data_IF_697574561144
#
_entry.id   IF_697574561144
#
_cell.length_a   1.000
_cell.length_b   1.000
_cell.length_c   1.000
_cell.angle_alpha   90.00
_cell.angle_beta   90.00
_cell.angle_gamma   90.00
#
_symmetry.space_group_name_H-M   'P 1'
#
loop_
_entity.id
_entity.type
_entity.pdbx_description
1 polymer ?
#
# COMPACT_ATOMS: atom_id res chain seq x y z
N UNK A 1 -29.45 -5.51 9.51
CA UNK A 1 -28.30 -6.26 8.57
C UNK A 1 -28.82 -6.26 7.00
N UNK A 2 -28.52 -5.49 5.88
CA UNK A 2 -28.44 -5.39 4.54
C UNK A 2 -27.97 -6.94 4.32
N UNK A 3 -28.62 -6.92 3.32
CA UNK A 3 -28.63 -8.45 2.51
C UNK A 3 -28.10 -8.42 1.42
N UNK A 4 -27.36 -9.30 1.18
CA UNK A 4 -27.00 -9.51 -0.30
C UNK A 4 -27.78 -9.11 -1.26
N UNK A 5 -27.47 -8.66 -2.58
CA UNK A 5 -28.26 -7.73 -3.38
C UNK A 5 -28.86 -6.80 -2.75
N UNK A 6 -29.10 -5.60 -1.89
CA UNK A 6 -30.04 -4.63 -1.64
C UNK A 6 -28.76 -3.78 -2.68
N UNK A 7 -29.30 -2.88 -2.88
CA UNK A 7 -28.75 -1.46 -3.63
C UNK A 7 -28.04 -0.42 -2.70
N UNK A 8 -26.70 -0.04 -2.70
CA UNK A 8 -26.01 1.01 -2.40
C UNK A 8 -26.79 2.02 -1.17
N UNK A 9 -28.24 2.64 -1.76
CA UNK A 9 -28.69 3.23 -1.10
C UNK A 9 -29.25 2.89 0.22
N UNK A 10 -29.71 1.27 0.34
CA UNK A 10 -30.39 0.74 1.27
C UNK A 10 -29.14 0.45 2.60
N UNK A 11 -27.83 0.75 2.34
CA UNK A 11 -26.74 0.45 3.16
C UNK A 11 -26.87 1.34 4.44
N UNK A 12 -26.70 1.03 5.60
CA UNK A 12 -26.15 2.05 6.22
C UNK A 12 -24.80 2.93 6.42
N UNK A 13 -25.14 4.10 6.61
CA UNK A 13 -23.68 5.07 6.56
C UNK A 13 -23.01 5.74 7.99
N UNK A 14 -21.89 5.71 7.92
CA UNK A 14 -21.30 5.95 7.15
C UNK A 14 -21.09 4.43 6.68
N UNK A 15 -20.47 3.59 5.25
CA UNK A 15 -19.55 2.45 4.69
C UNK A 15 -18.54 2.27 3.80
N UNK A 16 -17.64 2.11 4.41
CA UNK A 16 -16.43 1.67 2.87
C UNK A 16 -16.76 1.02 2.30
N UNK A 17 -16.76 1.24 1.48
CA UNK A 17 -17.58 0.61 -0.22
C UNK A 17 -16.46 0.25 -1.48
N UNK A 18 -16.47 -0.71 -1.78
CA UNK A 18 -15.48 -1.32 -2.77
C UNK A 18 -16.17 -1.62 -3.92
N UNK A 19 -15.91 -1.01 -4.96
CA UNK A 19 -16.62 -1.40 -6.23
C UNK A 19 -15.39 -2.42 -6.87
N UNK A 20 -15.97 -3.52 -7.07
CA UNK A 20 -15.70 -4.57 -7.67
C UNK A 20 -14.85 -4.87 -9.05
N UNK A 21 -16.09 -3.54 -9.98
CA UNK A 21 -15.53 -4.14 -11.53
C UNK A 21 -14.23 -3.21 -11.93
N UNK A 22 -14.06 -2.34 -10.40
CA UNK A 22 -13.02 -1.09 -10.42
C UNK A 22 -11.63 -1.76 -10.06
N UNK A 23 -11.90 -2.43 -8.94
CA UNK A 23 -10.84 -3.29 -8.21
C UNK A 23 -10.34 -4.40 -9.03
N UNK A 24 -11.17 -5.26 -9.87
CA UNK A 24 -10.92 -6.31 -11.04
C UNK A 24 -10.32 -5.46 -12.32
N UNK A 25 -10.38 -4.19 -12.93
CA UNK A 25 -10.14 -3.86 -14.13
C UNK A 25 -8.97 -3.32 -13.51
N UNK A 26 -8.48 -2.48 -12.19
CA UNK A 26 -7.58 -1.95 -12.05
C UNK A 26 -6.09 -3.37 -11.56
N UNK A 27 -6.60 -4.07 -10.99
CA UNK A 27 -5.47 -5.62 -10.61
C UNK A 27 -4.91 -5.84 -12.04
N UNK A 28 -6.34 -6.14 -13.26
CA UNK A 28 -5.83 -6.49 -14.83
C UNK A 28 -4.58 -5.51 -15.40
N UNK A 29 -4.95 -4.18 -15.36
CA UNK A 29 -4.10 -3.31 -15.76
C UNK A 29 -2.79 -2.93 -15.50
N UNK A 30 -2.86 -3.58 -13.83
CA UNK A 30 -1.45 -3.44 -13.79
C UNK A 30 -0.60 -5.25 -14.02
N UNK A 31 -0.93 -6.21 -14.02
CA UNK A 31 -0.91 -7.25 -13.95
C UNK A 31 -0.23 -7.31 -15.79
N UNK A 32 -1.15 -6.75 -16.67
CA UNK A 32 -0.98 -6.54 -18.30
C UNK A 32 0.32 -6.03 -18.22
N UNK A 33 0.23 -4.05 -17.29
CA UNK A 33 1.64 -3.66 -17.65
C UNK A 33 2.74 -4.42 -17.25
N UNK A 34 2.95 -4.69 -16.19
CA UNK A 34 4.20 -5.95 -15.43
C UNK A 34 4.48 -7.07 -16.52
N UNK A 35 3.60 -7.88 -17.53
CA UNK A 35 3.83 -8.65 -18.35
C UNK A 35 4.60 -8.10 -19.66
N UNK A 36 4.77 -6.94 -19.53
CA UNK A 36 5.34 -6.06 -20.65
C UNK A 36 7.19 -5.02 -20.67
N UNK A 37 6.94 -5.46 -19.15
CA UNK A 37 8.33 -4.76 -18.93
C UNK A 37 9.19 -6.09 -17.58
N UNK A 38 10.57 -5.79 -17.61
CA UNK A 38 11.30 -6.80 -16.91
C UNK A 38 11.19 -6.89 -15.53
N UNK A 39 10.66 -5.98 -14.77
CA UNK A 39 10.61 -6.04 -12.98
C UNK A 39 8.87 -7.16 -13.40
N UNK A 40 8.92 -7.78 -12.09
CA UNK A 40 7.83 -8.50 -11.41
C UNK A 40 6.74 -7.32 -10.42
N UNK A 41 5.88 -7.86 -10.33
CA UNK A 41 4.92 -7.52 -9.15
C UNK A 41 5.10 -8.39 -8.10
N UNK A 42 5.24 -7.49 -7.08
CA UNK A 42 4.85 -7.66 -5.05
C UNK A 42 4.14 -6.49 -4.59
N UNK A 43 2.61 -6.69 -5.12
CA UNK A 43 1.94 -5.28 -4.30
C UNK A 43 1.96 -6.00 -3.04
N UNK A 44 1.44 -4.12 -2.29
CA UNK A 44 1.66 -3.73 -1.39
C UNK A 44 0.17 -3.63 -0.75
N UNK A 45 0.32 -4.99 0.66
CA UNK A 45 -0.71 -5.11 1.27
C UNK A 45 -1.47 -3.95 2.49
N UNK A 46 -0.24 -3.08 2.65
CA UNK A 46 -0.47 -1.94 3.94
C UNK A 46 -1.88 -1.00 3.61
N UNK A 47 -2.20 -1.43 1.81
CA UNK A 47 -3.38 -0.22 1.34
C UNK A 47 -4.84 -0.65 1.63
N UNK A 48 -4.82 -2.39 1.56
CA UNK A 48 -6.11 -3.10 1.73
C UNK A 48 -6.20 -3.85 3.05
N UNK A 49 -5.27 -4.73 3.36
CA UNK A 49 -5.46 -5.02 4.77
C UNK A 49 -6.46 -6.69 4.67
N UNK A 50 -6.79 -7.01 3.64
CA UNK A 50 -7.47 -8.04 3.07
C UNK A 50 -7.08 -9.15 2.34
N UNK A 51 -6.71 -10.60 2.41
CA UNK A 51 -6.30 -11.64 2.11
C UNK A 51 -7.15 -12.21 0.72
N UNK A 52 -8.66 -11.78 0.87
CA UNK A 52 -9.16 -11.75 -0.46
C UNK A 52 -8.46 -11.10 -1.73
N UNK A 53 -8.37 -9.71 -1.46
CA UNK A 53 -7.50 -9.18 -2.73
C UNK A 53 -6.16 -9.78 -2.87
N UNK A 54 -5.37 -10.08 -1.80
CA UNK A 54 -4.20 -10.31 -2.36
C UNK A 54 -4.11 -12.34 -3.06
N UNK A 55 -5.19 -12.46 -2.63
CA UNK A 55 -5.22 -13.98 -3.49
C UNK A 55 -5.56 -13.66 -4.97
N UNK A 56 -6.53 -12.49 -4.90
CA UNK A 56 -6.69 -12.20 -6.18
C UNK A 56 -5.84 -11.41 -7.30
N UNK A 57 -4.78 -10.92 -6.21
CA UNK A 57 -3.46 -10.52 -6.93
C UNK A 57 -2.63 -11.64 -7.56
N UNK A 58 -2.36 -12.06 -6.42
CA UNK A 58 -1.86 -13.80 -6.83
C UNK A 58 -1.91 -14.29 -7.99
N UNK A 59 -3.46 -14.39 -8.03
CA UNK A 59 -4.00 -15.25 -9.62
C UNK A 59 -3.92 -14.58 -10.58
N UNK A 60 -3.61 -13.07 -10.92
CA UNK A 60 -3.42 -12.17 -11.98
C UNK A 60 -1.92 -12.22 -12.63
N UNK A 61 -1.04 -13.00 -11.51
CA UNK A 61 0.04 -13.25 -11.64
C UNK A 61 1.17 -12.32 -10.64
N UNK A 62 1.16 -11.89 -9.78
CA UNK A 62 2.07 -11.70 -8.71
C UNK A 62 2.81 -12.67 -7.95
N UNK A 63 4.07 -12.41 -7.82
CA UNK A 63 5.06 -13.13 -7.26
C UNK A 63 4.83 -13.27 -5.81
N UNK A 64 4.69 -12.88 -5.01
CA UNK A 64 4.20 -12.59 -3.65
C UNK A 64 3.25 -11.63 -3.44
N UNK A 65 3.39 -11.16 -1.98
CA UNK A 65 3.02 -9.64 -1.16
C UNK A 65 4.49 -9.21 -0.79
N UNK A 66 3.90 -7.62 -0.03
CA UNK A 66 4.84 -6.96 0.24
C UNK A 66 3.65 -6.37 1.71
N UNK A 67 4.27 -6.58 2.82
CA UNK A 67 3.14 -6.30 4.42
C UNK A 67 4.45 -5.09 4.96
N UNK A 68 4.22 -4.02 5.57
CA UNK A 68 4.27 -3.01 6.32
C UNK A 68 5.11 -3.04 7.78
N UNK A 69 3.96 -4.55 8.40
CA UNK A 69 4.75 -5.04 9.43
C UNK A 69 4.11 -6.26 9.46
N UNK A 70 4.86 -6.45 10.70
CA UNK A 70 4.86 -8.06 11.13
C UNK A 70 3.20 -8.59 11.64
N UNK A 71 2.15 -7.67 12.49
CA UNK A 71 0.94 -7.96 12.38
C UNK A 71 0.53 -8.35 10.97
N UNK A 72 0.73 -7.87 10.14
CA UNK A 72 0.00 -7.34 8.50
C UNK A 72 0.50 -9.04 8.29
N UNK A 73 1.76 -9.54 8.25
CA UNK A 73 2.04 -10.37 7.10
C UNK A 73 1.71 -12.13 8.19
N UNK A 74 1.96 -11.80 9.87
CA UNK A 74 0.89 -13.19 10.30
C UNK A 74 -1.04 -13.31 9.85
N UNK A 75 -1.35 -11.90 9.54
CA UNK A 75 -2.62 -12.24 9.05
C UNK A 75 -2.79 -12.95 7.75
N UNK A 76 -2.19 -12.69 6.47
CA UNK A 76 -1.72 -12.98 5.36
C UNK A 76 -1.45 -14.37 5.21
N UNK A 77 -0.65 -14.79 6.04
CA UNK A 77 0.64 -15.96 6.50
C UNK A 77 -0.86 -17.05 7.00
N UNK A 78 -1.59 -16.47 7.60
CA UNK A 78 -2.57 -17.72 8.23
C UNK A 78 -3.73 -17.85 6.69
N UNK A 79 -3.89 -16.89 6.13
CA UNK A 79 -4.45 -17.10 4.97
C UNK A 79 -3.79 -18.19 3.66
N UNK A 80 -2.80 -18.37 3.93
CA UNK A 80 -2.09 -19.30 3.12
C UNK A 80 -1.19 -18.71 2.36
N UNK A 81 -0.80 -17.22 2.23
CA UNK A 81 -0.45 -16.78 1.04
C UNK A 81 1.35 -16.94 1.66
N UNK A 82 2.20 -17.54 1.07
CA UNK A 82 3.31 -18.12 1.65
C UNK A 82 4.86 -16.94 1.58
N UNK A 83 4.78 -16.32 -0.28
CA UNK A 83 6.20 -15.34 -0.20
C UNK A 83 5.47 -13.79 0.24
N UNK A 84 6.25 -13.62 1.32
CA UNK A 84 5.62 -12.28 2.01
C UNK A 84 7.01 -11.45 2.06
N UNK A 85 7.69 -10.15 1.78
CA UNK A 85 7.90 -9.71 1.89
C UNK A 85 8.26 -8.60 3.15
N UNK A 86 8.41 -8.41 3.97
CA UNK A 86 7.94 -7.52 5.49
C UNK A 86 8.79 -6.25 4.62
N UNK A 87 8.48 -5.06 4.12
CA UNK A 87 9.32 -3.98 4.05
C UNK A 87 9.73 -2.91 5.21
N UNK A 88 10.06 -3.36 6.50
CA UNK A 88 10.57 -2.74 7.35
C UNK A 88 11.01 -3.40 7.76
N UNK A 89 11.89 -2.84 9.05
CA UNK A 89 12.83 -3.59 10.02
C UNK A 89 11.86 -4.04 11.13
N UNK A 90 11.89 -5.40 11.65
CA UNK A 90 11.45 -6.29 12.60
C UNK A 90 12.71 -5.87 13.62
N UNK A 91 11.92 -5.27 14.81
CA UNK A 91 12.87 -4.49 16.26
C UNK A 91 11.58 -5.04 17.30
N UNK A 92 12.65 -5.72 18.62
CA UNK A 92 12.23 -5.86 19.50
C UNK A 92 12.24 -6.88 19.86
N UNK A 93 12.56 -7.57 20.98
CA UNK A 93 12.50 -9.57 21.74
C UNK A 93 11.20 -10.26 21.17
N UNK A 94 9.76 -8.91 21.30
CA UNK A 94 8.27 -10.15 21.13
C UNK A 94 7.88 -9.51 19.59
N UNK A 95 8.64 -8.98 19.17
CA UNK A 95 8.44 -9.07 17.23
C UNK A 95 9.36 -10.19 16.68
N UNK A 96 10.98 -10.01 17.13
CA UNK A 96 12.05 -10.93 16.41
C UNK A 96 11.30 -11.88 16.76
N UNK A 97 10.95 -12.50 18.19
CA UNK A 97 10.46 -13.93 18.30
C UNK A 97 9.25 -14.31 17.31
N UNK A 98 8.22 -13.43 17.46
CA UNK A 98 7.08 -13.70 16.46
C UNK A 98 7.57 -13.89 15.08
N UNK A 99 8.36 -13.36 14.62
CA UNK A 99 9.25 -13.07 13.08
C UNK A 99 9.89 -14.59 12.86
N UNK A 100 10.88 -15.33 13.51
CA UNK A 100 11.26 -16.11 13.09
C UNK A 100 10.78 -17.55 13.19
N UNK A 101 9.53 -17.39 14.32
CA UNK A 101 8.55 -18.70 14.20
C UNK A 101 7.53 -18.98 13.19
N UNK A 102 7.33 -17.37 12.00
CA UNK A 102 6.48 -17.21 11.25
C UNK A 102 7.24 -17.55 10.02
N UNK A 103 8.67 -17.42 10.00
CA UNK A 103 9.79 -17.72 8.89
C UNK A 103 9.55 -19.83 8.89
N UNK A 104 9.01 -20.44 10.18
CA UNK A 104 9.53 -21.71 9.97
C UNK A 104 8.25 -22.36 9.10
N UNK A 105 7.02 -21.26 8.65
CA UNK A 105 5.71 -21.86 7.70
C UNK A 105 5.66 -21.20 6.62
N UNK A 106 6.37 -20.09 6.66
CA UNK A 106 5.99 -19.23 5.14
C UNK A 106 7.25 -18.32 4.37
N UNK A 107 7.73 -18.21 3.46
CA UNK A 107 8.82 -17.56 3.25
C UNK A 107 8.95 -16.03 3.86
N UNK A 108 9.32 -15.63 4.38
CA UNK A 108 9.27 -14.27 4.54
C UNK A 108 10.48 -13.68 4.41
N UNK A 109 10.55 -12.68 3.90
CA UNK A 109 12.21 -12.11 4.08
C UNK A 109 11.79 -10.50 4.49
N UNK A 110 12.66 -10.30 5.08
CA UNK A 110 12.34 -9.05 6.27
C UNK A 110 13.61 -7.80 5.84
N UNK A 111 13.29 -6.59 6.15
CA UNK A 111 14.27 -5.34 5.85
C UNK A 111 14.86 -5.32 7.02
N UNK A 112 16.29 -5.01 6.29
CA UNK A 112 17.44 -4.74 7.67
C UNK A 112 18.31 -3.92 6.97
N UNK A 113 19.34 -2.65 7.98
CA UNK A 113 19.33 -1.61 7.77
C UNK A 113 21.05 -1.44 8.53
N UNK A 114 20.91 -2.46 9.72
CA UNK A 114 22.03 -1.85 10.86
C UNK A 114 22.81 -3.42 11.16
N UNK A 115 23.95 -3.31 11.86
CA UNK A 115 24.89 -4.30 12.13
C UNK A 115 24.20 -4.76 13.48
N UNK A 116 23.17 -4.07 14.35
CA UNK A 116 23.01 -4.42 15.41
C UNK A 116 21.45 -5.09 15.51
N UNK A 117 20.57 -5.05 14.53
CA UNK A 117 19.41 -5.23 13.61
C UNK A 117 19.85 -6.88 13.65
N UNK A 118 20.61 -6.40 12.45
CA UNK A 118 21.19 -8.06 12.02
C UNK A 118 21.61 -8.83 12.52
N UNK A 119 22.36 -8.81 13.91
CA UNK A 119 22.87 -9.52 14.86
C UNK A 119 21.48 -9.92 15.47
N UNK A 120 20.70 -9.36 16.65
CA UNK A 120 19.61 -9.84 16.63
C UNK A 120 18.98 -10.61 16.01
N UNK A 121 18.49 -10.59 14.88
CA UNK A 121 17.71 -11.49 13.97
C UNK A 121 18.58 -12.98 14.10
N UNK A 122 19.75 -13.12 13.46
CA UNK A 122 20.96 -13.39 13.19
C UNK A 122 20.82 -15.10 14.45
N UNK A 123 20.82 -14.09 15.55
CA UNK A 123 20.70 -15.01 17.04
C UNK A 123 19.41 -15.50 17.66
N UNK A 124 17.97 -15.04 17.08
CA UNK A 124 17.18 -15.58 17.22
C UNK A 124 16.66 -16.50 16.08
N UNK A 125 16.93 -16.26 14.85
CA UNK A 125 16.87 -17.44 13.91
C UNK A 125 17.59 -18.71 14.00
N UNK A 126 19.12 -18.30 14.75
CA UNK A 126 19.89 -19.68 14.98
C UNK A 126 19.43 -20.47 16.13
N UNK A 127 19.05 -19.39 17.51
CA UNK A 127 18.00 -19.96 18.22
C UNK A 127 16.79 -21.16 18.26
N UNK A 128 16.48 -20.89 16.96
CA UNK A 128 14.78 -21.49 16.53
C UNK A 128 15.39 -22.50 15.36
N UNK A 129 16.39 -22.28 14.94
CA UNK A 129 16.83 -23.43 13.92
C UNK A 129 16.24 -23.16 12.62
N UNK A 130 16.18 -21.54 12.31
CA UNK A 130 15.60 -21.18 11.03
C UNK A 130 17.28 -20.21 10.19
N UNK A 131 16.68 -20.42 8.99
CA UNK A 131 17.55 -19.64 7.77
C UNK A 131 17.11 -18.41 7.54
N UNK A 132 16.73 -17.38 8.04
CA UNK A 132 15.74 -16.15 7.97
C UNK A 132 15.83 -15.88 6.40
N UNK A 133 15.31 -15.33 5.04
CA UNK A 133 15.74 -14.38 4.79
C UNK A 133 15.51 -12.47 5.02
N UNK A 134 17.04 -12.18 4.11
CA UNK A 134 16.92 -10.59 4.70
C UNK A 134 17.25 -9.93 3.94
N UNK A 135 16.73 -8.98 3.50
CA UNK A 135 17.13 -7.69 2.08
C UNK A 135 17.39 -6.63 2.83
N UNK A 136 18.36 -5.97 2.34
CA UNK A 136 19.25 -4.86 2.42
C UNK A 136 18.15 -3.60 2.07
N UNK A 137 17.33 -2.60 3.41
CA UNK A 137 17.48 -1.19 2.74
C UNK A 137 17.98 -0.33 2.54
N UNK A 138 18.22 0.26 1.65
CA UNK A 138 19.17 1.40 0.58
C UNK A 138 18.56 2.68 1.03
N UNK A 139 18.96 3.74 1.01
CA UNK A 139 17.97 4.99 1.10
C UNK A 139 18.61 5.45 -0.03
N UNK A 140 17.29 5.42 -0.79
CA UNK A 140 17.54 6.48 -2.35
C UNK A 140 17.36 7.42 -2.19
N UNK A 141 17.04 8.12 -1.09
CA UNK A 141 16.90 9.94 -1.08
C UNK A 141 15.39 9.77 -0.39
N UNK A 142 14.79 8.98 0.74
CA UNK A 142 13.48 9.08 1.02
C UNK A 142 13.93 9.47 2.36
N UNK A 143 15.07 9.55 3.13
CA UNK A 143 15.40 10.26 3.94
C UNK A 143 14.56 9.77 5.81
N UNK A 144 14.44 8.20 5.36
CA UNK A 144 13.75 7.72 6.35
C UNK A 144 14.20 6.74 7.22
N UNK A 145 14.35 5.22 6.26
CA UNK A 145 15.38 4.42 6.69
C UNK A 145 16.01 3.78 5.62
N UNK A 146 17.08 3.15 5.38
CA UNK A 146 17.84 2.69 5.12
C UNK A 146 19.65 3.08 5.09
N UNK A 147 20.12 1.80 4.53
CA UNK A 147 21.74 2.04 4.66
C UNK A 147 21.84 3.52 3.54
N UNK A 148 22.95 4.36 3.38
CA UNK A 148 23.29 4.66 2.60
C UNK A 148 23.91 4.12 1.17
N UNK A 149 23.58 4.18 0.19
CA UNK A 149 24.29 3.69 -0.97
C UNK A 149 25.96 3.39 -1.20
N UNK A 150 26.13 2.29 -2.03
CA UNK A 150 27.90 1.77 -1.78
C UNK A 150 28.59 1.23 -0.52
N UNK A 151 29.25 1.53 -0.06
CA UNK A 151 30.31 1.23 0.62
C UNK A 151 29.64 0.13 2.24
N UNK A 152 28.82 1.66 2.78
CA UNK A 152 27.78 1.07 3.51
C UNK A 152 27.04 0.01 3.87
N UNK A 153 26.73 0.10 2.74
CA UNK A 153 25.38 -1.12 2.47
C UNK A 153 26.44 -2.35 2.55
N UNK A 154 27.51 -2.25 1.63
CA UNK A 154 28.12 -3.21 1.07
C UNK A 154 28.98 -3.67 2.44
N UNK A 155 28.93 -2.76 3.81
CA UNK A 155 29.80 -3.45 5.16
C UNK A 155 28.92 -4.20 5.80
N UNK A 156 27.47 -3.46 5.82
CA UNK A 156 26.27 -4.34 6.15
C UNK A 156 26.09 -5.71 5.22
N UNK A 157 26.54 -6.10 4.40
CA UNK A 157 26.17 -7.22 3.42
C UNK A 157 27.04 -8.45 3.50
N UNK A 158 28.39 -7.84 4.18
CA UNK A 158 29.53 -8.39 4.68
C UNK A 158 29.16 -8.89 6.40
N UNK A 159 28.71 -8.18 7.11
CA UNK A 159 28.14 -8.84 8.67
C UNK A 159 27.23 -9.77 8.32
N UNK A 160 26.13 -9.67 7.55
CA UNK A 160 25.10 -10.55 7.40
C UNK A 160 25.56 -11.75 6.61
N UNK A 161 26.72 -12.03 6.08
CA UNK A 161 27.46 -13.05 5.63
C UNK A 161 27.98 -14.17 6.11
N UNK A 162 28.27 -12.93 7.71
CA UNK A 162 29.08 -13.50 8.98
C UNK A 162 28.46 -14.94 9.82
N UNK A 163 26.63 -14.25 9.05
CA UNK A 163 25.59 -15.17 9.90
C UNK A 163 25.16 -16.29 9.08
N UNK A 164 24.88 -17.50 9.41
CA UNK A 164 24.64 -18.33 8.25
C UNK A 164 22.79 -18.75 8.42
N UNK A 165 22.59 -18.40 9.42
CA UNK A 165 21.48 -18.36 10.18
C UNK A 165 20.49 -17.35 9.11
N UNK A 166 21.08 -16.59 8.71
CA UNK A 166 20.43 -15.32 7.58
C UNK A 166 21.22 -15.86 6.44
N UNK A 167 20.06 -15.28 5.48
CA UNK A 167 19.90 -15.38 3.87
C UNK A 167 19.73 -14.27 3.17
N UNK A 168 20.80 -13.50 2.70
CA UNK A 168 20.61 -12.42 1.97
C UNK A 168 20.24 -12.70 0.83
N UNK A 169 18.46 -11.93 0.29
CA UNK A 169 18.33 -12.02 -0.83
C UNK A 169 18.28 -10.57 -1.97
N UNK A 170 19.24 -9.89 -1.51
CA UNK A 170 19.36 -8.92 -2.22
C UNK A 170 19.20 -7.18 -1.14
N UNK A 171 18.88 -6.37 -1.92
CA UNK A 171 18.11 -5.11 -1.53
C UNK A 171 16.72 -4.33 -1.98
N UNK A 172 16.65 -3.34 -1.21
CA UNK A 172 15.32 -2.50 -1.54
C UNK A 172 16.03 -1.01 -1.40
N UNK A 173 15.25 -0.27 -2.02
CA UNK A 173 15.34 0.51 -1.72
C UNK A 173 13.49 1.56 -2.46
N UNK A 174 13.21 2.19 -1.73
CA UNK A 174 12.04 2.91 -2.30
C UNK A 174 12.04 4.42 -1.48
N UNK A 175 11.34 4.72 -3.53
CA UNK A 175 11.44 6.24 -3.80
C UNK A 175 10.21 7.07 -3.28
N UNK A 176 9.95 6.98 -2.15
CA UNK A 176 8.51 7.63 -1.51
C UNK A 176 8.21 8.83 -2.33
N UNK A 177 9.22 9.66 -2.17
CA UNK A 177 9.18 11.27 -2.28
C UNK A 177 8.85 11.59 -3.30
N UNK A 178 9.01 10.54 -4.63
CA UNK A 178 8.32 10.46 -5.72
C UNK A 178 6.75 10.29 -6.07
N UNK A 179 6.41 9.59 -5.37
CA UNK A 179 4.95 8.91 -5.28
C UNK A 179 3.70 9.70 -5.75
N UNK A 180 3.76 11.17 -5.17
CA UNK A 180 2.56 12.06 -5.15
C UNK A 180 3.41 13.59 -6.62
N UNK A 181 4.51 13.00 -6.58
CA UNK A 181 4.65 14.47 -7.36
C UNK A 181 3.76 14.32 -8.94
N UNK A 182 3.00 15.56 -9.55
CA UNK A 182 1.94 15.37 -10.22
C UNK A 182 2.88 15.30 -12.07
N UNK A 183 3.96 16.01 -11.96
CA UNK A 183 5.00 16.22 -13.39
C UNK A 183 4.68 14.86 -13.58
N UNK A 184 4.33 14.57 -14.93
CA UNK A 184 5.72 12.73 -14.84
C UNK A 184 6.24 12.82 -15.13
N UNK A 185 7.48 14.09 -15.95
CA UNK A 185 8.75 14.35 -16.35
C UNK A 185 9.39 14.32 -15.12
N UNK A 186 9.02 15.19 -14.12
CA UNK A 186 9.71 15.60 -13.05
C UNK A 186 9.76 14.36 -12.47
N UNK A 187 8.66 13.47 -12.00
CA UNK A 187 9.03 12.21 -11.50
C UNK A 187 9.85 11.78 -12.20
N UNK A 188 9.93 11.18 -13.24
CA UNK A 188 10.95 10.26 -14.05
C UNK A 188 12.32 10.64 -13.99
N UNK A 189 12.80 11.85 -13.71
CA UNK A 189 13.61 12.07 -13.50
C UNK A 189 14.18 12.20 -12.38
N UNK A 190 13.50 12.58 -10.89
CA UNK A 190 13.59 12.30 -9.93
C UNK A 190 13.81 10.31 -9.45
N UNK A 191 12.64 9.72 -10.08
CA UNK A 191 12.79 8.04 -9.67
C UNK A 191 14.07 7.60 -10.19
N UNK A 192 14.31 7.82 -11.91
CA UNK A 192 15.77 7.63 -12.31
C UNK A 192 16.68 7.59 -11.75
N UNK A 193 16.90 8.73 -11.19
CA UNK A 193 18.04 8.82 -9.77
C UNK A 193 18.16 8.47 -8.63
N UNK A 194 16.86 7.93 -7.92
CA UNK A 194 16.82 7.17 -6.97
C UNK A 194 17.26 5.80 -7.58
N UNK A 195 16.92 5.04 -8.78
CA UNK A 195 17.03 3.74 -9.14
C UNK A 195 18.55 3.81 -9.48
N UNK A 196 19.26 4.82 -10.19
CA UNK A 196 20.48 4.82 -10.37
C UNK A 196 21.37 4.43 -9.35
N UNK A 197 21.04 4.98 -8.04
CA UNK A 197 22.06 4.78 -6.62
C UNK A 197 21.65 3.17 -6.51
N UNK A 198 20.15 2.36 -6.16
CA UNK A 198 19.95 1.26 -5.75
C UNK A 198 20.80 0.69 -6.88
N UNK A 199 20.50 0.78 -8.20
CA UNK A 199 21.18 -0.44 -8.84
C UNK A 199 22.79 -0.32 -8.75
N UNK A 200 23.25 0.69 -8.86
CA UNK A 200 24.71 1.39 -8.63
C UNK A 200 25.46 0.66 -7.41
N UNK A 201 24.47 0.60 -6.15
CA UNK A 201 24.77 -0.37 -5.04
C UNK A 201 24.48 -1.79 -5.32
N UNK A 202 23.60 -2.50 -5.63
CA UNK A 202 23.57 -3.27 -6.27
C UNK A 202 25.11 -3.98 -7.29
N UNK A 203 25.14 -3.28 -8.50
CA UNK A 203 25.98 -3.57 -8.85
C UNK A 203 27.43 -3.86 -8.21
N UNK A 204 27.93 -3.16 -7.19
CA UNK A 204 29.23 -3.02 -6.24
C UNK A 204 28.60 -4.42 -5.45
N UNK A 205 27.43 -4.91 -4.52
CA UNK A 205 27.37 -6.17 -4.22
C UNK A 205 27.69 -7.47 -4.74
N UNK A 206 26.84 -7.27 -6.38
CA UNK A 206 27.11 -8.26 -7.06
C UNK A 206 28.57 -8.77 -7.83
N UNK A 207 29.63 -7.80 -7.83
CA UNK A 207 30.93 -7.77 -8.03
C UNK A 207 31.74 -7.88 -6.88
N UNK A 208 30.86 -8.19 -5.79
CA UNK A 208 31.75 -9.03 -4.54
C UNK A 208 31.07 -9.99 -4.41
N UNK A 209 30.22 -10.85 -4.39
CA UNK A 209 29.62 -11.88 -5.03
C UNK A 209 28.29 -12.43 -3.86
N UNK A 210 27.62 -11.04 -3.44
CA UNK A 210 26.53 -11.16 -2.88
C UNK A 210 25.02 -11.56 -3.25
N UNK A 211 24.83 -11.71 -2.94
CA UNK A 211 23.35 -12.03 -3.48
C UNK A 211 22.55 -10.95 -3.90
N UNK A 212 21.93 -10.78 -5.10
CA UNK A 212 21.44 -9.37 -5.67
C UNK A 212 19.89 -9.97 -6.15
N UNK A 213 19.50 -10.74 -5.92
CA UNK A 213 18.33 -11.74 -6.91
C UNK A 213 16.69 -11.20 -6.41
N UNK A 214 17.07 -10.17 -5.85
CA UNK A 214 16.19 -9.37 -5.49
C UNK A 214 16.05 -7.13 -5.37
N UNK A 215 15.90 -6.89 -6.23
CA UNK A 215 15.95 -5.71 -6.07
C UNK A 215 14.92 -5.00 -6.08
N UNK A 216 14.13 -4.76 -4.84
CA UNK A 216 13.03 -4.08 -4.69
C UNK A 216 12.34 -2.58 -4.55
N UNK A 217 11.51 -2.22 -5.51
CA UNK A 217 11.40 -0.59 -5.53
C UNK A 217 10.12 -0.51 -5.54
N UNK A 218 9.98 0.83 -5.93
CA UNK A 218 8.62 1.07 -6.85
C UNK A 218 6.91 1.57 -5.96
N UNK A 219 6.69 2.29 -6.50
CA UNK A 219 5.47 2.38 -5.70
C UNK A 219 4.08 2.86 -6.32
N UNK A 220 2.83 2.52 -6.45
CA UNK A 220 1.96 3.51 -7.45
C UNK A 220 2.12 4.71 -8.51
N UNK A 221 2.44 5.68 -7.92
CA UNK A 221 2.73 6.74 -8.40
C UNK A 221 4.16 6.54 -9.78
N UNK A 222 5.37 5.32 -9.47
CA UNK A 222 5.97 5.49 -9.79
C UNK A 222 6.36 4.10 -10.60
N UNK A 223 5.57 3.38 -10.58
CA UNK A 223 5.09 1.63 -11.39
C UNK A 223 6.19 2.30 -12.74
N UNK A 224 5.58 2.80 -13.46
CA UNK A 224 5.71 3.13 -14.98
C UNK A 224 7.11 3.37 -15.20
N UNK A 225 8.19 3.66 -14.11
CA UNK A 225 9.39 4.36 -14.19
C UNK A 225 10.25 3.02 -13.39
N UNK A 226 9.91 2.91 -12.75
CA UNK A 226 10.92 2.11 -11.66
C UNK A 226 10.74 0.31 -12.11
N UNK A 227 9.87 -0.36 -12.78
CA UNK A 227 9.55 -1.47 -13.54
C UNK A 227 9.91 -1.63 -14.93
N UNK A 228 10.31 -0.49 -15.44
CA UNK A 228 11.57 -0.50 -16.38
C UNK A 228 12.66 -0.31 -16.62
N UNK A 229 13.25 0.39 -15.20
CA UNK A 229 14.67 0.69 -14.91
C UNK A 229 15.53 -0.79 -15.02
N UNK A 230 16.47 -0.72 -15.59
CA UNK A 230 17.46 -1.98 -15.88
C UNK A 230 17.95 -2.13 -14.63
N UNK A 231 17.39 -3.35 -13.80
CA UNK A 231 18.45 -3.85 -13.03
C UNK A 231 17.38 -4.01 -11.11
N UNK A 232 15.83 -3.23 -11.91
CA UNK A 232 15.20 -3.31 -10.92
C UNK A 232 14.50 -4.91 -11.06
N UNK A 233 14.44 -5.70 -10.44
CA UNK A 233 13.69 -6.84 -10.52
C UNK A 233 12.14 -7.13 -9.81
N UNK A 234 11.44 -6.26 -8.66
CA UNK A 234 10.36 -5.79 -8.65
C UNK A 234 10.03 -4.98 -7.82
N UNK A 235 8.58 -4.59 -7.96
CA UNK A 235 7.83 -3.58 -7.55
C UNK A 235 6.93 -3.47 -6.54
N UNK A 236 6.57 -2.60 -5.55
CA UNK A 236 6.13 -2.57 -4.38
C UNK A 236 4.78 -1.54 -4.73
N UNK A 237 4.25 -1.54 -5.41
CA UNK A 237 2.87 -0.97 -5.80
C UNK A 237 1.69 -1.31 -5.02
N UNK A 238 0.91 -1.01 -4.43
CA UNK A 238 -0.30 -0.85 -3.59
C UNK A 238 -1.31 -0.25 -4.07
N UNK A 239 -1.47 1.05 -3.99
CA UNK A 239 -2.57 1.70 -4.23
C UNK A 239 -3.35 2.07 -5.29
N UNK A 240 -2.82 1.28 -6.09
CA UNK A 240 -2.93 1.41 -7.72
C UNK A 240 -4.77 0.35 -7.81
N UNK A 241 -4.85 -0.82 -6.33
CA UNK A 241 -6.30 -1.45 -6.76
C UNK A 241 -7.25 -0.59 -6.34
N UNK A 242 -7.05 0.78 -5.46
CA UNK A 242 -8.59 1.84 -5.12
C UNK A 242 -8.35 3.43 -5.39
N UNK A 243 -7.10 3.51 -5.60
CA UNK A 243 -6.92 4.86 -5.97
C UNK A 243 -7.57 6.12 -5.10
N UNK A 244 -6.78 7.23 -5.28
CA UNK A 244 -7.56 7.94 -4.56
C UNK A 244 -7.51 9.73 -4.90
N UNK A 245 -8.01 10.95 -4.15
CA UNK A 245 -8.40 11.79 -4.48
C UNK A 245 -6.36 12.17 -4.41
N UNK A 246 -5.23 11.29 -3.72
CA UNK A 246 -3.88 11.94 -4.51
C UNK A 246 -3.63 11.52 -5.49
N UNK A 247 -3.69 10.54 -5.73
CA UNK A 247 -3.25 9.57 -7.17
C UNK A 247 -4.05 10.21 -8.77
N UNK A 248 -5.40 10.62 -7.85
CA UNK A 248 -5.90 11.15 -9.41
C UNK A 248 -5.42 12.02 -9.61
N UNK A 249 -4.44 12.89 -9.13
CA UNK A 249 -3.92 14.35 -9.62
C UNK A 249 -2.67 14.05 -10.33
N UNK A 250 -2.09 12.46 -10.32
CA UNK A 250 -0.63 12.26 -10.30
C UNK A 250 -1.04 11.51 -12.33
N UNK A 251 -0.02 12.29 -13.04
CA UNK A 251 0.10 12.12 -14.39
C UNK A 251 0.61 10.57 -15.05
N UNK A 252 -0.11 10.04 -15.85
CA UNK A 252 -0.20 8.85 -16.14
C UNK A 252 -0.38 7.85 -15.49
N UNK A 253 -1.25 7.86 -14.70
CA UNK A 253 -2.36 6.92 -13.61
C UNK A 253 -3.81 6.92 -13.90
N UNK A 254 -4.27 7.37 -15.26
CA UNK A 254 -5.18 7.66 -15.70
C UNK A 254 -5.91 6.22 -16.06
N UNK A 255 -5.64 5.46 -16.38
CA UNK A 255 -5.70 4.00 -16.42
C UNK A 255 -6.20 3.29 -15.26
N UNK A 256 -6.15 3.83 -14.46
CA UNK A 256 -6.69 3.01 -12.70
C UNK A 256 -7.75 3.52 -12.25
N UNK A 257 -8.98 3.24 -12.05
CA UNK A 257 -10.40 3.60 -11.59
C UNK A 257 -10.10 4.10 -10.28
N UNK A 258 -11.18 5.08 -9.52
CA UNK A 258 -11.46 4.93 -7.69
C UNK A 258 -12.19 3.61 -7.80
N UNK A 259 -11.48 2.38 -7.25
CA UNK A 259 -12.31 1.74 -6.57
C UNK A 259 -12.85 1.32 -4.91
N UNK A 260 -12.09 2.57 -4.58
CA UNK A 260 -12.59 2.61 -2.56
C UNK A 260 -13.34 4.05 -2.54
N UNK A 261 -14.26 4.17 -2.27
CA UNK A 261 -14.94 5.27 -2.01
C UNK A 261 -16.16 4.97 -0.13
N UNK A 262 -16.31 6.30 0.51
CA UNK A 262 -17.06 6.36 1.41
C UNK A 262 -18.35 6.39 0.95
N UNK A 263 -20.01 6.01 1.41
CA UNK A 263 -21.07 6.20 1.59
C UNK A 263 -21.18 7.05 2.22
N UNK A 264 -21.83 7.91 2.59
CA UNK A 264 -22.18 9.14 3.83
C UNK A 264 -24.00 9.38 3.23
N UNK A 265 -24.23 10.04 4.59
CA UNK A 265 -25.61 10.72 4.29
C UNK A 265 -25.48 11.97 4.63
N UNK A 266 -26.60 12.83 3.92
CA UNK A 266 -26.66 14.12 4.50
C UNK A 266 -27.26 14.38 5.63
N UNK A 267 -26.85 14.76 6.39
CA UNK A 267 -27.89 14.60 7.67
C UNK A 267 -28.34 16.50 8.24
N UNK A 268 -27.67 17.19 7.74
CA UNK A 268 -27.96 18.79 7.98
C UNK A 268 -27.69 19.88 6.64
N UNK A 269 -29.46 20.58 6.31
CA UNK A 269 -28.82 21.77 5.40
C UNK A 269 -29.10 22.99 6.12
N UNK A 270 -28.18 23.57 6.98
CA UNK A 270 -28.65 24.53 8.09
C UNK A 270 -28.58 26.00 7.40
N UNK A 271 -28.14 25.86 5.80
CA UNK A 271 -28.36 27.29 5.12
C UNK A 271 -27.98 27.24 3.94
N UNK A 272 -28.32 27.92 3.12
CA UNK A 272 -27.95 27.69 1.46
C UNK A 272 -26.54 28.10 1.58
N UNK A 273 -26.04 27.49 0.35
CA UNK A 273 -24.70 26.35 -0.01
C UNK A 273 -23.61 25.83 1.38
N UNK A 274 -24.47 25.53 2.23
CA UNK A 274 -23.89 24.29 3.22
C UNK A 274 -24.68 23.20 3.61
N UNK A 275 -24.18 22.41 3.72
CA UNK A 275 -24.90 21.01 3.44
C UNK A 275 -23.46 20.11 4.86
N UNK A 276 -24.33 19.54 5.62
CA UNK A 276 -23.87 18.33 6.82
C UNK A 276 -23.63 17.14 6.53
N UNK A 277 -23.12 16.15 5.83
CA UNK A 277 -22.83 14.99 6.25
C UNK A 277 -21.97 14.24 7.38
N UNK A 278 -22.59 12.85 7.37
CA UNK A 278 -22.31 11.66 8.52
C UNK A 278 -20.96 11.57 8.33
N UNK A 279 -20.21 11.51 7.64
CA UNK A 279 -18.52 11.38 7.17
C UNK A 279 -17.25 12.02 7.80
N UNK A 280 -16.88 12.26 9.20
CA UNK A 280 -16.27 13.10 9.95
C UNK A 280 -14.94 12.26 9.92
N UNK A 281 -14.14 12.74 10.89
CA UNK A 281 -12.92 11.93 10.96
C UNK A 281 -12.88 10.85 11.32
N UNK A 282 -13.25 10.22 11.68
CA UNK A 282 -13.86 8.88 12.03
C UNK A 282 -14.19 7.79 11.34
N UNK A 283 -14.50 8.58 10.03
CA UNK A 283 -14.80 8.19 8.72
C UNK A 283 -13.67 8.06 7.44
N UNK A 284 -13.24 9.29 7.36
CA UNK A 284 -12.55 9.78 6.75
C UNK A 284 -11.02 10.60 7.27
N UNK A 285 -9.80 9.96 6.57
CA UNK A 285 -8.79 10.46 7.22
C UNK A 285 -8.48 11.46 6.62
N UNK A 286 -7.65 12.60 7.03
CA UNK A 286 -6.95 13.90 6.60
C UNK A 286 -5.54 13.63 7.29
N UNK A 287 -4.88 14.28 5.93
CA UNK A 287 -3.67 14.27 6.04
C UNK A 287 -2.77 15.87 5.69
N UNK A 288 -1.94 16.21 6.44
CA UNK A 288 -1.32 17.37 5.72
C UNK A 288 -0.79 17.03 4.55
N UNK A 289 -0.88 18.46 3.41
CA UNK A 289 -0.75 18.67 2.18
C UNK A 289 -0.96 17.17 0.86
N UNK A 290 -1.86 16.92 1.86
CA UNK A 290 -2.99 16.04 0.72
C UNK A 290 -4.18 16.72 -0.21
N UNK A 291 -4.79 16.62 -0.91
CA UNK A 291 -6.01 16.84 -1.31
C UNK A 291 -7.50 16.53 -0.25
N UNK A 292 -8.47 17.44 -0.18
CA UNK A 292 -9.56 17.19 0.59
C UNK A 292 -10.66 15.50 -0.13
N UNK A 293 -11.46 15.06 -0.02
CA UNK A 293 -12.14 14.25 -0.17
C UNK A 293 -12.82 14.72 -1.50
N UNK A 294 -12.80 13.83 -2.18
CA UNK A 294 -13.87 14.66 -3.78
C UNK A 294 -15.29 13.78 -3.93
N UNK A 295 -16.51 14.51 -3.99
CA UNK A 295 -17.59 13.64 -4.15
C UNK A 295 -17.64 13.32 -5.56
N UNK A 296 -17.82 11.81 -5.59
CA UNK A 296 -18.00 11.31 -6.67
C UNK A 296 -19.48 11.60 -7.30
N UNK A 297 -19.30 12.01 -8.48
CA UNK A 297 -20.26 12.07 -10.12
C UNK A 297 -21.11 13.48 -9.94
N UNK A 298 -20.76 14.12 -9.10
CA UNK A 298 -21.47 15.38 -8.87
C UNK A 298 -20.67 16.76 -8.92
N UNK A 299 -21.10 17.57 -9.80
CA UNK A 299 -20.24 18.75 -9.48
C UNK A 299 -20.82 19.55 -8.77
N UNK A 300 -19.89 21.11 -8.25
CA UNK A 300 -20.53 22.00 -7.53
C UNK A 300 -20.74 21.90 -5.73
N UNK A 301 -20.14 20.48 -5.48
CA UNK A 301 -20.10 20.11 -4.26
C UNK A 301 -18.93 19.71 -3.49
N UNK A 302 -17.95 20.43 -2.59
CA UNK A 302 -16.99 20.26 -2.13
C UNK A 302 -16.72 20.40 -0.54
N UNK A 303 -15.62 18.83 0.14
CA UNK A 303 -15.37 18.93 1.41
C UNK A 303 -14.36 20.03 1.99
N UNK A 304 -14.99 21.31 2.95
CA UNK A 304 -14.35 21.87 3.43
C UNK A 304 -14.01 21.73 4.77
N UNK A 305 -14.41 21.08 5.65
CA UNK A 305 -13.99 20.41 7.08
C UNK A 305 -14.54 19.73 7.79
N UNK A 306 -13.77 18.75 8.68
CA UNK A 306 -14.37 17.64 9.58
C UNK A 306 -14.16 18.30 11.00
N UNK A 307 -15.53 17.75 11.73
CA UNK A 307 -15.45 17.09 13.24
C UNK A 307 -15.12 15.65 13.02
N UNK A 308 -15.81 15.34 14.22
CA UNK A 308 -16.00 13.67 15.08
C UNK A 308 -16.39 13.49 13.81
N UNK A 309 -17.38 13.21 13.77
CA UNK A 309 -18.66 12.84 13.02
C UNK A 309 -19.12 13.56 12.24
N UNK A 310 -19.13 14.55 11.65
CA UNK A 310 -19.95 15.42 11.02
C UNK A 310 -18.58 15.77 9.91
N UNK A 311 -18.93 15.83 8.56
CA UNK A 311 -18.08 16.46 7.63
C UNK A 311 -19.30 17.61 6.83
N UNK A 312 -18.25 19.09 6.98
CA UNK A 312 -19.20 20.13 6.43
C UNK A 312 -18.61 20.41 4.46
N UNK A 313 -19.87 20.39 3.92
CA UNK A 313 -19.53 20.64 2.46
C UNK A 313 -20.10 22.03 2.12
N UNK A 314 -19.38 22.48 1.14
CA UNK A 314 -20.01 23.48 0.32
C UNK A 314 -20.66 23.34 -0.82
N UNK A 315 -21.87 24.05 -1.24
CA UNK A 315 -22.65 23.49 -2.20
C UNK A 315 -23.42 24.72 -3.05
N UNK A 316 -22.49 24.74 -4.11
CA UNK A 316 -22.49 25.58 -5.84
C UNK A 316 -23.47 25.10 -6.78
N UNK A 317 -24.51 25.83 -7.35
CA UNK A 317 -24.95 26.01 -8.13
C UNK A 317 -25.84 24.49 -8.65
N UNK A 318 -25.34 23.51 -7.64
CA UNK A 318 -25.41 21.68 -7.89
C UNK A 318 -27.06 21.58 -7.32
N UNK A 319 -27.13 20.05 -8.22
CA UNK A 319 -29.09 19.73 -7.47
C UNK A 319 -28.84 20.15 -6.36
N UNK A 320 -30.16 20.07 -5.90
CA UNK A 320 -30.82 20.45 -4.38
C UNK A 320 -30.65 19.19 -3.39
N UNK A 321 -29.52 19.27 -2.79
CA UNK A 321 -29.24 18.10 -1.88
C UNK A 321 -30.64 18.18 -0.61
N UNK A 322 -30.71 17.13 -0.30
CA UNK A 322 -32.09 16.69 0.52
C UNK A 322 -31.56 16.15 2.12
N UNK A 323 -31.76 16.22 2.80
CA UNK A 323 -31.98 15.37 4.10
C UNK A 323 -31.94 13.96 3.49
N UNK A 324 -30.81 13.16 4.31
CA UNK A 324 -31.02 11.81 3.98
C UNK A 324 -30.28 10.90 2.59
N UNK A 325 -30.22 12.50 1.73
CA UNK A 325 -29.56 11.98 0.05
C UNK A 325 -28.40 11.51 0.48
N UNK A 326 -27.78 10.33 0.25
CA UNK A 326 -26.47 9.42 0.07
C UNK A 326 -25.63 9.81 -0.72
N UNK A 327 -24.33 10.38 -0.45
CA UNK A 327 -23.58 10.80 -1.21
C UNK A 327 -21.98 9.79 -1.25
N UNK A 328 -21.43 9.73 -2.35
CA UNK A 328 -20.15 8.73 -2.01
C UNK A 328 -19.25 9.87 -2.26
N UNK A 329 -18.25 9.54 -1.39
CA UNK A 329 -16.08 10.58 -0.99
C UNK A 329 -15.65 9.57 -1.94
N UNK A 330 -14.60 9.51 -2.54
CA UNK A 330 -13.12 9.35 -3.23
C UNK A 330 -12.33 10.05 -2.11
N UNK A 331 -11.79 9.02 -1.11
CA UNK A 331 -11.13 9.46 -0.05
C UNK A 331 -9.85 10.01 -0.48
N UNK A 332 -9.54 11.17 0.57
CA UNK A 332 -8.02 11.65 0.53
C UNK A 332 -7.02 11.04 0.26
N UNK A 333 -6.73 10.09 0.97
CA UNK A 333 -5.75 8.75 0.52
C UNK A 333 -6.08 7.30 1.04
N UNK A 334 -6.18 5.89 0.62
CA UNK A 334 -6.88 5.27 0.58
C UNK A 334 -6.31 4.48 1.61
N UNK A 335 -4.93 3.85 1.64
CA UNK A 335 -4.75 3.32 2.92
C UNK A 335 -4.58 3.00 4.42
N UNK A 336 -4.71 4.96 4.64
CA UNK A 336 -5.15 5.34 6.01
C UNK A 336 -6.58 5.00 6.20
N UNK A 337 -7.23 5.47 5.27
CA UNK A 337 -8.67 5.48 5.14
C UNK A 337 -9.23 3.59 5.65
N UNK A 338 -8.46 2.91 4.73
CA UNK A 338 -8.75 1.49 5.04
C UNK A 338 -8.53 0.79 6.62
N UNK A 339 -7.84 1.84 7.20
CA UNK A 339 -7.90 0.96 8.53
C UNK A 339 -8.27 1.99 9.75
N UNK A 340 -9.24 2.82 9.41
CA UNK A 340 -10.63 3.19 10.13
C UNK A 340 -11.89 1.85 9.95
N UNK A 341 -11.94 1.04 8.85
CA UNK A 341 -13.00 -0.41 8.91
C UNK A 341 -12.24 -1.58 9.24
N UNK A 342 -13.42 -1.73 10.07
CA UNK A 342 -13.73 -3.71 9.92
C UNK A 342 -13.53 -4.57 8.54
N UNK A 343 -14.62 -3.61 7.53
CA UNK A 343 -14.89 -3.94 6.39
C UNK A 343 -15.20 -3.42 5.37
N UNK A 344 -15.22 -4.00 4.07
CA UNK A 344 -16.12 -3.07 2.83
C UNK A 344 -16.97 -3.85 2.66
N UNK A 345 -17.81 -2.99 1.82
CA UNK A 345 -19.04 -3.54 1.32
C UNK A 345 -18.54 -3.41 -0.09
N UNK A 346 -18.39 -5.11 -0.72
CA UNK A 346 -18.53 -4.84 -1.75
C UNK A 346 -19.78 -5.16 -2.65
N UNK A 347 -19.56 -3.90 -3.98
CA UNK A 347 -20.29 -3.45 -4.48
C UNK A 347 -20.19 -4.09 -6.08
N UNK A 348 -21.44 -4.55 -6.76
CA UNK A 348 -21.15 -4.79 -8.34
C UNK A 348 -22.32 -3.87 -9.21
N UNK A 349 -22.80 -2.96 -10.05
CA UNK A 349 -23.67 -2.65 -10.42
C UNK A 349 -24.21 -1.72 -9.64
N UNK A 350 -23.97 -0.92 -8.76
CA UNK A 350 -24.81 -0.40 -7.20
C UNK A 350 -25.23 -1.53 -6.60
N UNK A 351 -25.14 -2.88 -6.67
CA UNK A 351 -25.74 -3.75 -5.48
C UNK A 351 -24.46 -4.55 -4.78
N UNK A 352 -25.02 -4.60 -3.33
CA UNK A 352 -23.94 -5.19 -2.28
C UNK A 352 -24.02 -7.24 -2.94
N UNK A 353 -22.80 -7.33 -3.20
CA UNK A 353 -22.16 -8.65 -3.87
C UNK A 353 -21.27 -9.26 -2.69
N UNK A 354 -20.60 -8.57 -1.77
CA UNK A 354 -20.44 -8.93 -0.70
C UNK A 354 -19.69 -8.16 0.38
N UNK A 355 -19.38 -8.71 1.48
CA UNK A 355 -18.98 -8.00 2.82
C UNK A 355 -17.58 -8.82 3.12
N UNK A 356 -16.26 -8.10 2.85
CA UNK A 356 -15.25 -8.33 2.80
C UNK A 356 -14.55 -7.94 4.42
N UNK A 357 -13.84 -8.74 5.21
CA UNK A 357 -13.21 -8.75 6.39
C UNK A 357 -11.47 -8.05 6.22
N UNK A 358 -11.33 -6.74 6.73
CA UNK A 358 -9.88 -5.96 6.73
C UNK A 358 -9.60 -7.01 7.82
N UNK A 359 -9.32 -7.92 7.87
CA UNK A 359 -8.04 -8.87 8.69
C UNK A 359 -7.09 -8.26 9.23
N UNK A 360 -6.44 -7.38 8.86
CA UNK A 360 -5.12 -6.94 9.15
C UNK A 360 -5.34 -5.39 9.38
N UNK A 361 -6.21 -5.19 9.57
CA UNK A 361 -6.67 -4.04 10.42
C UNK A 361 -6.27 -3.86 11.91
N UNK A 362 -5.48 -2.45 11.99
CA UNK A 362 -4.86 -2.14 13.06
C UNK A 362 -3.79 -3.31 13.44
N UNK A 363 -3.23 -4.09 12.78
CA UNK A 363 -2.78 -5.14 12.91
C UNK A 363 -0.65 -3.88 12.62
N UNK A 364 -0.62 -3.15 13.31
CA UNK A 364 0.31 -2.47 13.08
C UNK A 364 1.84 -2.68 13.90
N UNK A 365 1.66 -3.74 14.96
CA UNK A 365 2.80 -4.41 15.60
C UNK A 365 3.86 -4.66 14.99
#
# INVERSE_FOLDING_TARGET
MVGLGAHINELDTPALLLDLDALERNIETMAEYIRGVPAELRPHEKTHKCPIIAHKQLEAGAIGITCAKLGEAEAMAAAGIRDILIANQVVGEPKVTRLVNLAKHSDIIVAVESNGNVRHLAEAARMKGVRLNVIIEVDVGNNRCGTAPGEPTLELARDIASHPSLNMRGLMGYEGFCQNIIDLEERREKATGAMAELVSTRDLLDDKGFSTEIVSAGGTGTHMITAEYPGVTEVEAGSYIFMDATYSRVEGLEKYDPALTVLSTITSLPRPGIAICDAGRKTITFEPNRPMPRVKGLEGISYEASSEEHGRLSVEGGPGLRMGDKIEFIVSHCCTNVNLYDQYHCLRDDHLEAVWEITARGRSQ
#
